data_IF_500321042230
#
_entry.id   IF_500321042230
#
_cell.length_a   1.000
_cell.length_b   1.000
_cell.length_c   1.000
_cell.angle_alpha   90.00
_cell.angle_beta   90.00
_cell.angle_gamma   90.00
#
_symmetry.space_group_name_H-M   'P 1'
#
loop_
_entity.id
_entity.type
_entity.pdbx_description
1 polymer ?
#
# COMPACT_ATOMS: atom_id res chain seq x y z
N UNK A 1 12.30 13.84 4.41
CA UNK A 1 11.65 14.98 3.79
C UNK A 1 9.99 14.95 5.01
N UNK A 2 9.48 14.61 5.04
CA UNK A 2 8.71 14.78 6.16
C UNK A 2 8.67 14.90 7.80
N UNK A 3 10.05 14.61 8.13
CA UNK A 3 10.67 15.08 9.61
C UNK A 3 10.80 16.42 9.21
N UNK A 4 11.51 16.86 8.15
CA UNK A 4 12.25 18.30 7.96
C UNK A 4 10.65 19.18 7.46
N UNK A 5 9.22 19.13 7.65
CA UNK A 5 8.38 19.36 6.82
C UNK A 5 7.51 19.60 9.28
N UNK A 6 8.57 19.01 9.83
CA UNK A 6 7.49 19.03 11.07
C UNK A 6 6.76 18.17 11.58
N UNK A 7 6.88 16.83 11.18
CA UNK A 7 5.91 16.16 11.21
C UNK A 7 6.53 14.92 12.05
N UNK A 8 6.01 14.41 13.11
CA UNK A 8 6.20 12.67 13.74
C UNK A 8 6.59 11.78 12.65
N UNK A 9 6.98 11.13 12.42
CA UNK A 9 7.51 10.09 11.33
C UNK A 9 7.57 8.87 12.39
N UNK A 10 6.53 8.08 12.01
CA UNK A 10 6.27 6.18 11.99
C UNK A 10 6.55 5.81 10.96
N UNK A 11 7.61 4.89 10.90
CA UNK A 11 7.90 3.68 10.17
C UNK A 11 7.54 2.40 10.43
N UNK A 12 7.30 1.56 9.18
CA UNK A 12 7.07 0.43 9.76
C UNK A 12 7.07 -1.00 8.16
N UNK A 13 7.88 -1.49 8.33
CA UNK A 13 8.37 -2.65 6.84
C UNK A 13 7.34 -4.18 7.19
N UNK A 14 5.90 -4.60 6.60
CA UNK A 14 5.74 -5.47 7.46
C UNK A 14 6.57 -6.73 6.91
N UNK A 15 6.75 -8.23 7.55
CA UNK A 15 7.45 -9.04 7.12
C UNK A 15 7.10 -9.53 5.93
N UNK A 16 8.32 -9.92 5.03
CA UNK A 16 7.82 -10.53 3.90
C UNK A 16 7.63 -11.99 3.80
N UNK A 17 7.45 -12.37 4.66
CA UNK A 17 6.98 -13.94 4.86
C UNK A 17 5.34 -13.88 5.47
N UNK A 18 4.80 -12.74 5.45
CA UNK A 18 3.44 -12.33 6.11
C UNK A 18 2.98 -11.92 5.08
N UNK A 19 3.46 -11.01 4.04
CA UNK A 19 3.37 -10.44 2.79
C UNK A 19 3.24 -11.29 1.98
N UNK A 20 3.83 -12.37 1.61
CA UNK A 20 3.95 -13.47 0.63
C UNK A 20 3.35 -14.93 0.87
N UNK A 21 3.02 -15.21 1.79
CA UNK A 21 2.67 -16.18 2.14
C UNK A 21 1.65 -16.32 3.32
N UNK A 22 1.75 -15.73 4.20
CA UNK A 22 0.61 -15.96 4.98
C UNK A 22 -1.13 -14.98 5.14
N UNK A 23 -0.87 -13.87 3.88
CA UNK A 23 -1.96 -13.19 3.19
C UNK A 23 -2.35 -13.97 2.10
N UNK A 24 -1.35 -14.58 1.19
CA UNK A 24 -1.79 -15.24 0.30
C UNK A 24 -2.65 -16.70 0.57
N UNK A 25 -2.10 -17.01 1.55
CA UNK A 25 -2.93 -18.16 2.15
C UNK A 25 -4.32 -17.75 2.96
N UNK A 26 -5.03 -16.41 2.62
CA UNK A 26 -5.89 -15.67 3.13
C UNK A 26 -5.92 -15.13 5.03
N UNK A 27 -4.77 -15.97 5.31
CA UNK A 27 -4.21 -15.58 6.85
C UNK A 27 -4.50 -14.20 7.33
N UNK A 28 -5.47 -13.11 7.54
CA UNK A 28 -4.93 -11.94 7.90
C UNK A 28 -4.25 -11.57 9.03
N UNK A 29 -3.13 -11.78 8.92
CA UNK A 29 -2.10 -11.59 9.36
C UNK A 29 -1.48 -9.98 9.90
N UNK A 30 -1.91 -9.16 9.04
CA UNK A 30 -1.33 -7.94 8.93
C UNK A 30 -2.38 -7.44 9.42
N UNK A 31 -3.76 -7.84 10.19
CA UNK A 31 -4.30 -6.73 11.48
C UNK A 31 -4.28 -6.33 12.35
N UNK A 32 -3.43 -7.35 13.30
CA UNK A 32 -2.80 -6.82 14.47
C UNK A 32 -1.70 -5.97 14.41
N UNK A 33 -0.78 -5.58 13.40
CA UNK A 33 0.17 -4.76 13.13
C UNK A 33 -0.46 -3.55 12.66
N UNK A 34 -1.23 -3.36 11.89
CA UNK A 34 -2.37 -2.38 11.72
C UNK A 34 -3.30 -1.51 12.78
N UNK A 35 -3.67 -2.36 13.23
CA UNK A 35 -4.23 -2.00 14.84
C UNK A 35 -2.94 -1.30 15.59
N UNK A 36 -2.36 -2.19 16.06
CA UNK A 36 -0.75 -1.50 16.68
C UNK A 36 -0.33 -0.09 16.16
N UNK A 37 -0.48 -0.19 15.12
CA UNK A 37 -0.05 1.57 14.26
C UNK A 37 -0.47 2.11 14.84
N UNK A 38 -2.05 2.39 14.95
CA UNK A 38 -2.78 2.76 15.28
C UNK A 38 -2.82 3.26 16.90
N UNK A 39 -2.33 2.44 17.32
CA UNK A 39 -2.57 2.12 19.10
C UNK A 39 -1.73 3.21 19.26
N UNK A 40 0.08 2.97 18.14
CA UNK A 40 0.77 3.78 18.74
C UNK A 40 0.54 5.56 18.69
N UNK A 41 -0.42 5.74 18.04
CA UNK A 41 -1.10 7.18 18.24
C UNK A 41 -1.51 7.81 19.44
N UNK A 42 -1.98 6.79 20.19
CA UNK A 42 -2.45 7.19 21.05
C UNK A 42 -1.54 6.88 22.60
N UNK A 43 -0.90 6.00 22.24
CA UNK A 43 0.42 5.82 23.01
C UNK A 43 1.83 6.90 23.37
N UNK A 44 1.59 7.73 22.07
CA UNK A 44 2.69 9.01 22.33
C UNK A 44 1.60 9.99 21.93
N UNK A 45 0.17 10.07 22.62
CA UNK A 45 -0.56 11.13 22.84
C UNK A 45 -0.64 12.33 21.65
N UNK A 46 -0.32 11.45 20.38
CA UNK A 46 -0.78 12.44 19.09
C UNK A 46 -1.80 12.23 18.12
N UNK A 47 -2.85 11.52 19.03
CA UNK A 47 -3.49 10.95 17.86
C UNK A 47 -4.92 12.36 17.63
N UNK A 48 -4.71 13.27 18.14
CA UNK A 48 -5.49 14.77 17.83
C UNK A 48 -4.75 15.36 16.39
N UNK A 49 -3.80 15.00 16.05
CA UNK A 49 -2.48 15.50 14.93
C UNK A 49 -3.24 14.80 13.67
N UNK A 50 -3.66 15.63 12.66
CA UNK A 50 -3.51 15.05 11.69
C UNK A 50 -2.52 14.05 11.15
N UNK A 51 -3.60 12.56 10.17
CA UNK A 51 -2.53 11.54 9.94
C UNK A 51 -2.77 12.00 8.29
N UNK A 52 -0.88 12.00 7.88
CA UNK A 52 -1.16 11.09 6.43
C UNK A 52 -0.23 9.86 6.38
N UNK A 53 -0.93 9.03 5.43
CA UNK A 53 -0.36 7.72 5.38
C UNK A 53 0.58 8.14 4.29
N UNK A 54 1.90 7.67 3.47
CA UNK A 54 2.81 7.26 2.82
C UNK A 54 2.59 5.76 2.42
N UNK A 55 2.17 5.01 1.64
CA UNK A 55 2.21 3.37 1.27
C UNK A 55 3.60 3.15 0.18
N UNK A 56 3.77 1.78 0.68
CA UNK A 56 5.07 1.72 -0.72
C UNK A 56 4.55 0.40 -1.14
N UNK A 57 4.34 0.02 -2.37
CA UNK A 57 4.19 -1.12 -2.88
C UNK A 57 2.50 -1.84 -2.43
N UNK A 58 2.80 -2.97 -3.12
CA UNK A 58 1.44 -3.92 -2.79
C UNK A 58 1.71 -4.54 -1.34
N UNK A 59 2.57 -4.82 -0.72
CA UNK A 59 2.71 -5.05 0.99
C UNK A 59 2.18 -3.83 1.58
N UNK A 60 2.82 -2.47 1.33
CA UNK A 60 2.19 -1.26 2.32
C UNK A 60 0.60 -1.28 2.13
N UNK A 61 0.14 -1.58 1.09
CA UNK A 61 -1.15 -1.75 0.34
C UNK A 61 -2.13 -2.74 1.01
N UNK A 62 -1.89 -3.65 1.67
CA UNK A 62 -2.20 -4.79 2.67
C UNK A 62 -2.49 -4.27 3.73
N UNK A 63 -1.63 -3.74 4.39
CA UNK A 63 -1.14 -3.49 5.69
C UNK A 63 -2.32 -2.59 5.74
N UNK A 64 -2.53 -1.27 4.76
CA UNK A 64 -2.98 -0.46 4.31
C UNK A 64 -4.37 -0.17 4.55
N UNK A 65 -4.94 -1.39 3.76
CA UNK A 65 -6.54 -2.04 4.11
C UNK A 65 -6.69 -2.28 4.96
N UNK A 66 -6.38 -2.98 5.95
CA UNK A 66 -6.38 -3.29 7.56
C UNK A 66 -6.54 -1.70 8.65
N UNK A 67 -5.73 -0.97 8.20
CA UNK A 67 -5.67 0.41 8.69
C UNK A 67 -7.28 1.37 8.02
N UNK A 68 -7.09 1.42 6.86
CA UNK A 68 -8.77 1.42 6.72
C UNK A 68 -9.94 0.92 7.32
N UNK A 69 -10.17 -0.14 7.08
CA UNK A 69 -10.74 -1.31 8.02
C UNK A 69 -11.00 -0.59 9.64
N UNK A 70 -10.15 -0.69 9.98
CA UNK A 70 -9.81 -0.46 11.69
C UNK A 70 -10.28 1.05 11.76
N UNK A 71 -10.15 2.19 11.18
CA UNK A 71 -10.30 3.57 11.31
C UNK A 71 -11.85 3.29 11.00
N UNK A 72 -12.23 2.69 10.32
CA UNK A 72 -14.53 2.86 9.73
C UNK A 72 -14.66 2.52 10.96
N UNK A 73 -14.35 1.04 11.36
CA UNK A 73 -15.32 0.10 12.28
C UNK A 73 -14.79 0.17 13.88
N UNK A 74 -13.81 -0.01 13.99
CA UNK A 74 -13.24 0.36 15.66
C UNK A 74 -13.08 1.94 15.91
N UNK A 75 -13.42 1.78 17.79
CA UNK A 75 -12.97 3.31 18.68
C UNK A 75 -12.25 2.77 19.24
N UNK A 76 -11.08 3.61 19.58
CA UNK A 76 -11.06 4.67 19.26
C UNK A 76 -10.40 5.36 17.72
N UNK A 77 -10.09 5.01 16.84
CA UNK A 77 -9.67 4.91 15.66
C UNK A 77 -10.57 5.41 14.87
N UNK A 78 -11.98 5.98 14.81
CA UNK A 78 -12.64 6.45 14.38
C UNK A 78 -12.23 7.88 14.45
N UNK A 79 -12.14 8.36 15.50
CA UNK A 79 -11.93 10.02 15.72
C UNK A 79 -10.70 10.11 14.90
N UNK A 80 -9.60 9.57 14.56
CA UNK A 80 -8.27 9.85 13.88
C UNK A 80 -8.52 10.51 12.63
N UNK A 81 -8.34 11.72 12.85
CA UNK A 81 -8.19 12.87 11.55
C UNK A 81 -7.41 12.46 10.31
N UNK A 82 -7.43 11.55 9.34
CA UNK A 82 -6.32 11.69 8.48
C UNK A 82 -6.72 12.75 7.44
N UNK A 83 -5.48 13.17 6.68
CA UNK A 83 -5.41 14.79 6.08
C UNK A 83 -5.29 13.29 4.64
N UNK A 84 -4.51 12.72 4.50
CA UNK A 84 -4.51 12.14 3.01
C UNK A 84 -3.61 10.95 2.77
N UNK A 85 -3.24 10.20 1.52
CA UNK A 85 -2.58 9.33 1.62
C UNK A 85 -1.80 9.19 0.12
N UNK A 86 -0.77 9.20 -0.08
CA UNK A 86 0.31 8.75 -1.12
C UNK A 86 0.80 7.23 -1.04
N UNK A 87 0.58 6.78 -1.93
CA UNK A 87 1.39 5.36 -2.99
C UNK A 87 1.76 5.74 -3.38
N UNK A 88 2.94 4.60 -3.52
CA UNK A 88 4.20 4.88 -4.03
C UNK A 88 3.86 3.31 -4.50
N UNK A 89 4.42 3.16 -5.94
CA UNK A 89 4.37 2.27 -7.15
C UNK A 89 3.18 1.45 -6.30
N UNK A 90 2.24 1.41 -6.41
CA UNK A 90 1.12 0.58 -5.97
C UNK A 90 -0.84 1.74 -5.83
N UNK A 91 -1.71 0.60 -5.94
CA UNK A 91 -1.83 -0.52 -5.75
C UNK A 91 -1.60 -0.92 -7.05
N UNK A 92 -1.58 -2.33 -7.30
CA UNK A 92 -1.07 -3.58 -8.50
C UNK A 92 -2.19 -4.70 -8.31
N UNK A 93 -2.84 -5.19 -9.46
CA UNK A 93 -3.98 -6.41 -9.76
C UNK A 93 -3.03 -7.14 -10.37
N UNK A 94 -3.44 -8.59 -9.42
CA UNK A 94 -3.12 -9.90 -9.80
C UNK A 94 -2.26 -10.20 -10.50
N UNK A 95 -1.46 -9.44 -9.92
CA UNK A 95 0.08 -9.41 -11.06
C UNK A 95 0.97 -10.71 -10.57
N UNK A 96 0.82 -11.63 -10.78
CA UNK A 96 1.58 -13.59 -10.70
C UNK A 96 2.89 -12.98 -10.99
N UNK A 97 3.86 -12.53 -11.84
CA UNK A 97 4.25 -12.19 -12.81
C UNK A 97 5.32 -10.82 -12.22
N UNK A 98 5.05 -10.02 -11.24
CA UNK A 98 5.11 -8.86 -10.75
C UNK A 98 5.23 -9.39 -9.24
N UNK A 99 4.30 -10.26 -8.40
CA UNK A 99 5.06 -10.94 -7.51
C UNK A 99 5.94 -11.58 -7.53
N UNK A 100 5.85 -12.65 -8.40
CA UNK A 100 7.28 -13.27 -8.60
C UNK A 100 8.67 -12.54 -8.25
N UNK A 101 8.86 -11.31 -9.62
CA UNK A 101 9.95 -10.53 -9.57
C UNK A 101 10.34 -9.99 -7.93
N UNK A 102 8.83 -9.72 -7.52
CA UNK A 102 9.38 -8.99 -6.34
C UNK A 102 9.47 -10.09 -4.92
N UNK A 103 9.62 -11.20 -5.14
CA UNK A 103 9.99 -12.26 -4.37
C UNK A 103 11.34 -12.12 -4.33
N UNK A 104 11.88 -12.74 -5.78
CA UNK A 104 13.24 -12.68 -6.28
C UNK A 104 14.07 -11.71 -6.23
N UNK A 105 13.62 -10.45 -5.80
CA UNK A 105 14.42 -9.56 -5.57
C UNK A 105 14.67 -9.53 -3.89
N UNK A 106 13.63 -9.95 -3.29
CA UNK A 106 13.47 -10.50 -1.79
C UNK A 106 14.42 -11.41 -1.03
N UNK A 107 14.38 -12.80 -1.60
CA UNK A 107 15.33 -13.69 -1.70
C UNK A 107 16.45 -13.39 -2.48
N UNK A 108 17.07 -12.45 -2.86
CA UNK A 108 18.47 -12.62 -3.78
C UNK A 108 19.59 -12.71 -3.15
N UNK A 109 19.82 -12.35 -1.42
CA UNK A 109 20.48 -13.20 -0.18
C UNK A 109 20.56 -14.32 -0.42
N UNK A 110 19.81 -14.57 -0.46
CA UNK A 110 19.73 -16.54 0.38
C UNK A 110 20.35 -17.51 -0.48
N UNK A 111 20.59 -18.37 0.00
CA UNK A 111 21.16 -19.48 -0.58
C UNK A 111 20.07 -20.46 -2.08
N UNK A 112 20.62 -20.29 -3.15
CA UNK A 112 20.28 -20.79 -4.28
C UNK A 112 19.46 -21.23 -4.68
N UNK A 113 19.59 -23.20 -4.03
CA UNK A 113 18.47 -23.87 -3.71
C UNK A 113 17.30 -23.25 -2.91
N UNK A 114 17.43 -22.74 -1.48
CA UNK A 114 16.19 -22.08 -0.40
C UNK A 114 15.26 -21.19 -1.61
N UNK A 115 16.10 -20.44 -2.40
CA UNK A 115 15.70 -19.57 -3.33
C UNK A 115 14.30 -19.98 -3.78
N UNK A 116 14.80 -21.19 -5.03
CA UNK A 116 14.14 -21.55 -5.53
C UNK A 116 13.19 -22.42 -5.49
N UNK A 117 13.77 -23.39 -4.16
CA UNK A 117 12.55 -23.49 -3.49
C UNK A 117 11.37 -23.03 -2.77
N UNK A 118 11.83 -22.04 -2.06
CA UNK A 118 10.31 -20.90 -1.66
C UNK A 118 9.82 -20.51 -2.86
N UNK A 119 10.23 -19.91 -3.98
CA UNK A 119 9.46 -19.45 -5.23
C UNK A 119 8.77 -20.21 -6.22
N UNK A 120 9.63 -21.53 -6.29
CA UNK A 120 8.09 -22.96 -6.38
C UNK A 120 6.89 -23.22 -5.25
N UNK A 121 7.52 -23.06 -4.47
CA UNK A 121 6.21 -23.31 -3.17
C UNK A 121 5.55 -21.74 -3.06
N UNK A 122 5.46 -20.66 -3.55
CA UNK A 122 4.60 -20.14 -3.83
C UNK A 122 3.81 -19.91 -4.69
N UNK A 123 5.12 -19.70 -6.12
CA UNK A 123 4.14 -20.06 -7.39
C UNK A 123 2.98 -21.58 -7.38
N UNK A 124 3.25 -22.13 -6.66
CA UNK A 124 2.39 -23.26 -6.71
C UNK A 124 1.19 -22.86 -5.70
N UNK A 125 1.26 -22.64 -4.95
CA UNK A 125 0.48 -22.31 -3.70
C UNK A 125 -0.73 -20.42 -4.50
N UNK A 126 -0.11 -19.93 -5.32
CA UNK A 126 -0.65 -19.11 -6.10
C UNK A 126 -1.31 -19.46 -7.12
N UNK A 127 -0.99 -20.43 -8.12
CA UNK A 127 -1.38 -21.33 -8.97
C UNK A 127 -3.10 -22.04 -8.53
N UNK A 128 -2.95 -22.64 -6.95
CA UNK A 128 -3.41 -24.18 -6.57
C UNK A 128 -4.67 -22.69 -5.96
N UNK A 129 -4.36 -21.75 -5.26
CA UNK A 129 -5.14 -21.00 -4.78
C UNK A 129 -6.18 -19.97 -5.29
N UNK A 130 -5.56 -19.48 -6.46
CA UNK A 130 -6.26 -18.38 -7.02
C UNK A 130 -6.44 -18.65 -8.45
N UNK A 131 -6.40 -19.76 -9.04
CA UNK A 131 -6.72 -20.49 -10.36
C UNK A 131 -8.31 -21.72 -9.62
N UNK A 132 -6.73 -22.85 -9.33
CA UNK A 132 -8.15 -23.81 -8.78
C UNK A 132 -8.63 -23.90 -8.41
N UNK A 133 -8.51 -23.16 -7.68
CA UNK A 133 -9.84 -23.27 -6.16
C UNK A 133 -10.49 -22.00 -6.05
N UNK A 134 -10.02 -21.31 -6.94
CA UNK A 134 -10.83 -19.48 -7.61
C UNK A 134 -12.44 -19.71 -7.28
N UNK A 135 -12.82 -21.01 -7.60
CA UNK A 135 -14.42 -20.78 -7.74
C UNK A 135 -15.30 -20.57 -6.62
N UNK A 136 -14.40 -21.59 -5.81
CA UNK A 136 -14.79 -21.46 -4.45
C UNK A 136 -14.36 -20.17 -3.59
N UNK A 137 -12.99 -19.96 -3.38
CA UNK A 137 -12.61 -19.22 -2.78
C UNK A 137 -12.87 -17.47 -3.14
N UNK A 138 -13.52 -17.39 -4.40
CA UNK A 138 -13.74 -15.77 -5.08
C UNK A 138 -15.26 -15.48 -4.09
N UNK A 139 -15.80 -16.04 -3.93
CA UNK A 139 -17.05 -15.42 -2.52
C UNK A 139 -16.31 -15.23 -1.49
N UNK A 140 -15.62 -15.81 -0.76
CA UNK A 140 -14.82 -15.69 0.79
C UNK A 140 -14.09 -14.68 0.55
N UNK A 141 -12.80 -14.15 -0.77
CA UNK A 141 -12.03 -13.31 0.11
C UNK A 141 -11.75 -12.35 -1.58
N UNK A 142 -12.53 -11.15 -0.96
CA UNK A 142 -11.88 -10.42 -1.75
C UNK A 142 -10.60 -9.49 -1.53
N UNK A 143 -9.97 -9.55 -2.89
CA UNK A 143 -8.44 -9.07 -2.83
C UNK A 143 -8.26 -7.95 -2.45
N UNK A 144 -6.89 -7.63 -2.07
CA UNK A 144 -6.77 -6.20 -1.66
C UNK A 144 -6.81 -5.26 -2.11
N UNK A 145 -6.50 -5.22 -3.59
CA UNK A 145 -6.67 -4.45 -4.58
C UNK A 145 -8.61 -4.11 -4.92
N UNK A 146 -9.34 -5.03 -5.19
CA UNK A 146 -10.69 -4.72 -5.22
C UNK A 146 -11.18 -4.14 -4.07
N UNK A 147 -10.44 -4.48 -2.72
CA UNK A 147 -11.39 -4.03 -1.25
C UNK A 147 -10.94 -2.48 -0.93
N UNK A 148 -9.45 -2.11 -1.98
CA UNK A 148 -8.97 -0.66 -1.89
C UNK A 148 -10.14 0.40 -2.65
N UNK A 149 -10.68 -0.48 -4.13
CA UNK A 149 -11.52 0.25 -5.09
C UNK A 149 -13.20 0.83 -4.61
N UNK A 150 -13.40 -0.20 -3.52
CA UNK A 150 -14.63 0.50 -2.38
C UNK A 150 -14.29 0.67 -1.38
N UNK A 151 -13.17 1.03 -0.96
CA UNK A 151 -12.86 1.89 0.15
C UNK A 151 -13.78 3.01 0.52
N UNK A 152 -13.86 3.14 1.98
CA UNK A 152 -15.29 4.09 2.63
C UNK A 152 -14.66 5.22 2.87
N UNK A 153 -13.28 5.40 2.36
CA UNK A 153 -12.22 6.69 2.95
C UNK A 153 -12.14 7.62 1.61
N UNK A 154 -12.59 8.85 2.12
CA UNK A 154 -12.91 9.69 1.18
C UNK A 154 -12.07 10.96 1.10
N UNK A 155 -10.88 11.12 1.78
CA UNK A 155 -9.24 11.80 1.96
C UNK A 155 -8.70 11.98 0.81
N UNK A 156 -8.18 13.14 0.24
CA UNK A 156 -7.42 13.42 -0.63
C UNK A 156 -6.37 12.03 -1.01
N UNK A 157 -5.89 11.73 -2.27
CA UNK A 157 -5.39 10.55 -2.56
C UNK A 157 -3.98 11.04 -3.69
N UNK A 158 -2.42 10.78 -3.79
CA UNK A 158 -1.61 11.23 -4.52
C UNK A 158 -1.21 9.45 -4.88
N UNK A 159 -1.27 9.40 -6.22
CA UNK A 159 -0.49 7.75 -6.60
C UNK A 159 0.99 8.62 -7.44
N UNK A 160 1.90 7.70 -6.92
CA UNK A 160 3.26 7.82 -7.51
C UNK A 160 3.10 6.60 -8.38
N UNK A 161 3.62 6.80 -9.80
CA UNK A 161 4.15 4.83 -10.51
C UNK A 161 4.70 6.03 -11.70
N UNK A 162 5.00 4.29 -12.29
CA UNK A 162 6.00 4.77 -13.71
C UNK A 162 5.53 3.02 -14.48
N UNK A 163 5.68 3.75 -16.01
CA UNK A 163 5.35 2.41 -17.32
C UNK A 163 6.79 1.99 -17.08
N UNK A 164 8.16 2.04 -16.41
CA UNK A 164 9.11 1.21 -16.18
C UNK A 164 8.81 0.21 -15.17
N UNK A 165 8.22 0.18 -14.26
CA UNK A 165 7.76 -0.75 -12.86
C UNK A 165 7.27 -2.13 -13.53
N UNK A 166 8.33 -2.88 -13.23
CA UNK A 166 8.55 -4.22 -13.50
C UNK A 166 7.66 -5.35 -12.87
N UNK A 167 7.20 -4.58 -11.56
CA UNK A 167 6.75 -5.38 -10.75
C UNK A 167 4.73 -4.92 -10.55
N UNK A 168 5.05 -3.09 -10.79
CA UNK A 168 3.11 -3.27 -10.44
C UNK A 168 3.16 -2.18 -11.82
N UNK A 169 2.05 -2.59 -12.83
CA UNK A 169 1.71 -2.46 -14.24
C UNK A 169 0.57 -0.94 -13.55
N UNK A 170 1.56 0.67 -14.52
CA UNK A 170 0.93 1.40 -14.55
C UNK A 170 -0.56 1.98 -14.69
N UNK A 171 -1.32 1.28 -15.30
CA UNK A 171 -2.07 0.73 -16.05
C UNK A 171 -3.44 0.30 -14.63
N UNK A 172 -2.65 -0.48 -13.68
CA UNK A 172 -3.76 -0.62 -12.79
C UNK A 172 -3.32 0.66 -11.58
N UNK A 173 -2.59 1.14 -11.72
CA UNK A 173 -2.27 2.44 -10.53
C UNK A 173 -3.35 3.17 -11.23
N UNK A 174 -3.51 3.74 -12.46
CA UNK A 174 -4.21 4.69 -13.30
C UNK A 174 -5.88 3.93 -13.14
N UNK A 175 -6.18 2.86 -13.30
CA UNK A 175 -7.24 2.30 -13.12
C UNK A 175 -7.82 2.84 -11.74
N UNK A 176 -7.00 2.46 -10.54
CA UNK A 176 -7.59 2.91 -9.24
C UNK A 176 -7.54 4.24 -8.88
N UNK A 177 -6.79 5.40 -9.54
CA UNK A 177 -6.87 6.30 -9.20
C UNK A 177 -7.77 7.16 -10.20
N UNK A 178 -8.15 6.55 -11.18
CA UNK A 178 -9.71 6.70 -12.13
C UNK A 178 -11.14 6.45 -11.09
N UNK A 179 -10.71 5.31 -10.55
CA UNK A 179 -12.42 4.80 -10.22
C UNK A 179 -12.57 5.89 -8.39
N UNK A 180 -11.05 6.24 -8.02
CA UNK A 180 -11.53 6.35 -6.75
C UNK A 180 -11.60 7.96 -6.82
N UNK A 181 -11.34 8.42 -8.06
CA UNK A 181 -12.01 10.15 -8.38
C UNK A 181 -13.35 10.08 -8.89
N UNK A 182 -13.85 9.12 -9.46
CA UNK A 182 -14.94 8.13 -9.65
C UNK A 182 -15.89 8.61 -8.22
N UNK A 183 -15.82 8.13 -7.28
CA UNK A 183 -16.15 8.06 -5.89
C UNK A 183 -15.82 9.38 -5.46
N UNK A 184 -15.67 10.79 -6.01
CA UNK A 184 -15.58 12.06 -5.41
C UNK A 184 -14.15 12.45 -4.40
N UNK A 185 -13.44 11.11 -4.66
CA UNK A 185 -11.81 11.05 -3.76
C UNK A 185 -11.40 12.22 -4.65
N UNK A 186 -10.63 14.03 -3.89
CA UNK A 186 -9.92 14.26 -4.54
C UNK A 186 -8.18 13.58 -5.18
N UNK A 187 -8.08 13.29 -6.48
CA UNK A 187 -7.19 12.20 -6.61
C UNK A 187 -5.87 13.01 -7.61
N UNK A 188 -4.80 13.11 -6.96
CA UNK A 188 -3.52 13.41 -7.99
C UNK A 188 -2.56 12.25 -8.30
N UNK A 189 -2.72 11.90 -9.72
CA UNK A 189 -1.67 10.13 -10.14
C UNK A 189 -0.57 11.14 -11.05
N UNK A 190 0.83 10.79 -10.90
CA UNK A 190 2.34 11.25 -11.46
C UNK A 190 3.02 10.00 -11.87
N UNK A 191 2.77 10.06 -13.38
CA UNK A 191 3.92 9.11 -14.08
C UNK A 191 5.07 9.17 -14.10
N UNK A 192 6.53 8.73 -13.50
CA UNK A 192 7.56 9.24 -13.32
C UNK A 192 8.23 8.70 -14.93
N UNK A 193 7.34 7.67 -15.67
CA UNK A 193 7.78 7.32 -16.75
C UNK A 193 8.84 6.00 -16.70
N UNK A 194 10.03 6.30 -16.55
CA UNK A 194 11.06 5.54 -16.55
C UNK A 194 11.26 5.03 -15.44
N UNK A 195 11.05 5.26 -14.02
CA UNK A 195 11.90 4.74 -12.72
C UNK A 195 11.48 3.62 -12.72
N UNK A 196 12.29 2.71 -12.24
CA UNK A 196 12.03 1.89 -11.38
C UNK A 196 11.24 1.32 -10.26
N UNK A 197 9.70 0.23 -9.87
CA UNK A 197 9.55 0.16 -8.58
C UNK A 197 10.41 0.48 -7.08
N UNK A 198 9.25 1.43 -6.67
CA UNK A 198 9.82 2.44 -5.34
C UNK A 198 11.43 3.01 -5.81
N UNK A 199 11.20 3.24 -6.97
CA UNK A 199 12.34 3.92 -6.66
C UNK A 199 12.61 5.30 -7.45
N UNK A 200 11.12 6.09 -7.16
CA UNK A 200 10.91 7.44 -8.26
C UNK A 200 11.60 8.54 -7.30
N UNK A 201 11.66 8.27 -6.01
CA UNK A 201 12.71 9.45 -5.06
C UNK A 201 13.70 9.23 -4.96
N UNK A 202 14.67 8.00 -6.13
CA UNK A 202 15.98 7.83 -5.88
C UNK A 202 16.46 8.19 -7.13
N UNK A 203 15.47 8.29 -8.02
CA UNK A 203 15.71 8.75 -9.78
C UNK A 203 15.59 10.45 -9.48
N UNK A 204 14.38 10.74 -8.54
CA UNK A 204 13.88 12.30 -8.95
C UNK A 204 13.97 12.69 -7.16
N UNK A 205 14.59 13.20 -6.61
CA UNK A 205 14.90 13.33 -5.50
C UNK A 205 13.80 14.53 -5.07
N UNK A 206 14.58 15.56 -5.91
CA UNK A 206 13.87 17.27 -6.10
C UNK A 206 12.41 17.11 -6.68
N UNK A 207 12.11 16.58 -7.60
CA UNK A 207 10.91 16.32 -8.19
C UNK A 207 9.61 15.51 -7.23
N UNK A 208 10.50 14.60 -6.41
CA UNK A 208 9.19 13.44 -5.69
C UNK A 208 9.40 14.18 -4.48
N UNK A 209 10.47 14.89 -3.51
CA UNK A 209 10.30 15.40 -2.21
C UNK A 209 9.01 16.21 -2.54
N UNK A 210 9.01 17.00 -3.32
CA UNK A 210 8.40 18.70 -4.17
C UNK A 210 7.02 18.47 -3.77
N UNK A 211 6.16 17.11 -4.53
CA UNK A 211 5.33 16.32 -4.99
C UNK A 211 4.51 15.98 -3.88
N UNK A 212 5.36 14.79 -2.59
CA UNK A 212 4.64 14.97 -1.46
C UNK A 212 4.76 15.90 -0.59
N UNK A 213 5.75 17.00 -0.61
CA UNK A 213 5.38 18.01 0.54
C UNK A 213 4.29 19.43 0.22
N UNK A 214 3.93 19.57 -0.95
CA UNK A 214 3.35 20.20 -1.73
C UNK A 214 1.75 18.94 -1.30
N UNK A 215 1.23 18.45 -1.81
CA UNK A 215 0.50 17.29 -1.23
C UNK A 215 0.37 17.42 0.54
N UNK A 216 1.37 17.26 0.98
CA UNK A 216 1.14 17.21 2.46
C UNK A 216 0.47 18.71 2.54
N UNK A 217 1.10 19.54 2.04
CA UNK A 217 0.73 20.95 2.63
C UNK A 217 -0.77 21.64 2.30
N UNK A 218 -1.01 20.79 1.28
CA UNK A 218 -2.60 20.79 0.45
C UNK A 218 -3.95 20.12 1.65
N UNK A 219 -3.48 19.12 1.61
CA UNK A 219 -4.13 18.03 2.82
C UNK A 219 -4.29 19.25 4.09
N UNK A 220 -3.18 19.59 4.61
CA UNK A 220 -3.69 20.34 6.02
C UNK A 220 -4.10 21.65 6.07
N UNK A 221 -4.05 22.29 5.08
CA UNK A 221 -4.93 23.26 4.51
C UNK A 221 -6.38 22.99 4.31
N UNK A 222 -6.60 21.83 3.60
CA UNK A 222 -7.87 21.80 3.38
C UNK A 222 -8.69 20.89 4.61
N UNK A 223 -7.98 20.72 5.51
CA UNK A 223 -8.87 20.20 6.64
C UNK A 223 -9.79 21.58 7.43
N UNK A 224 -10.62 21.02 7.89
CA UNK A 224 -11.83 22.05 8.77
C UNK A 224 -10.55 22.33 10.29
N UNK A 225 -11.09 23.33 10.11
CA UNK A 225 -10.29 24.10 11.35
C UNK A 225 -11.25 23.58 12.92
#
# INVERSE_FOLDING_TARGET
MYSQKGCTVIRYTAPWKTIFFAESFGFKSLHTPAKRLLELLFDYSIENRPVLFHVFSNGGVMLYRYIIEALHTQQPFKNLKVAGTVFDSAPGRRNLRGALRALATVLASMNVLLRYLLMLTFATAVVLLRILLYPLTRFIHESHYDALLKAPSRWPELYLYSQADAIINASDVKHMADARQQLGVSVKAVDFTDSAHVSHMRVYPTYYSTLCTTFLSDCVRALPR
#
